data_IF_939632253456
#
_entry.id   IF_939632253456
#
_cell.length_a   1.000
_cell.length_b   1.000
_cell.length_c   1.000
_cell.angle_alpha   90.00
_cell.angle_beta   90.00
_cell.angle_gamma   90.00
#
_symmetry.space_group_name_H-M   'P 1'
#
loop_
_entity.id
_entity.type
_entity.pdbx_description
1 polymer ?
#
# COMPACT_ATOMS: atom_id res chain seq x y z
N UNK A 1 -15.63 -20.11 4.96
CA UNK A 1 -15.10 -19.31 5.85
C UNK A 1 -14.97 -17.83 5.51
N UNK A 2 -15.11 -17.21 6.12
CA UNK A 2 -14.32 -15.61 5.60
C UNK A 2 -12.94 -15.93 5.90
N UNK A 3 -12.05 -15.51 4.69
CA UNK A 3 -10.53 -15.20 5.23
C UNK A 3 -10.66 -14.16 5.94
N UNK A 4 -10.38 -14.85 6.96
CA UNK A 4 -9.69 -13.60 7.93
C UNK A 4 -8.26 -12.60 7.67
N UNK A 5 -8.31 -12.45 7.15
CA UNK A 5 -6.96 -10.84 6.96
C UNK A 5 -6.27 -11.09 8.13
N UNK A 6 -4.83 -11.41 8.15
CA UNK A 6 -4.07 -11.60 9.11
C UNK A 6 -2.48 -10.73 8.45
N UNK A 7 -2.61 -9.82 9.63
CA UNK A 7 -1.12 -8.62 8.77
C UNK A 7 0.28 -10.13 8.79
N UNK A 8 0.59 -9.50 7.69
CA UNK A 8 1.65 -10.38 7.15
C UNK A 8 2.82 -9.59 7.81
N UNK A 9 3.59 -10.66 7.81
CA UNK A 9 5.26 -10.28 8.25
C UNK A 9 6.28 -9.50 7.57
N UNK A 10 6.92 -8.79 6.90
CA UNK A 10 7.54 -7.91 6.28
C UNK A 10 8.62 -9.01 5.71
N UNK A 11 8.39 -8.76 4.54
CA UNK A 11 9.01 -9.36 3.10
C UNK A 11 10.35 -9.71 3.39
N UNK A 12 11.03 -10.93 3.32
CA UNK A 12 12.67 -11.36 3.26
C UNK A 12 13.40 -10.81 1.89
N UNK A 13 12.53 -10.31 1.19
CA UNK A 13 12.98 -9.99 -0.27
C UNK A 13 12.22 -9.53 -1.20
N UNK A 14 12.69 -8.39 -2.21
CA UNK A 14 12.30 -7.66 -3.14
C UNK A 14 11.30 -8.96 -4.15
N UNK A 15 11.04 -10.05 -4.29
CA UNK A 15 10.81 -11.52 -4.74
C UNK A 15 9.43 -11.52 -4.34
N UNK A 16 9.93 -12.05 -2.70
CA UNK A 16 8.86 -12.27 -1.75
C UNK A 16 7.85 -10.94 -2.08
N UNK A 17 8.40 -9.76 -2.10
CA UNK A 17 7.23 -8.54 -2.02
C UNK A 17 6.46 -8.73 -2.78
N UNK A 18 6.93 -8.52 -4.41
CA UNK A 18 6.21 -8.43 -5.95
C UNK A 18 6.08 -9.62 -6.05
N UNK A 19 6.11 -10.87 -5.20
CA UNK A 19 4.66 -12.04 -5.53
C UNK A 19 3.57 -11.43 -4.89
N UNK A 20 3.80 -10.75 -3.65
CA UNK A 20 2.37 -10.71 -2.68
C UNK A 20 1.70 -9.41 -3.42
N UNK A 21 2.53 -8.56 -4.23
CA UNK A 21 1.73 -7.38 -5.08
C UNK A 21 1.08 -7.81 -5.89
N UNK A 22 1.57 -9.24 -6.68
CA UNK A 22 0.84 -9.35 -7.78
C UNK A 22 -0.27 -10.19 -7.16
N UNK A 23 -0.11 -10.64 -6.07
CA UNK A 23 -1.41 -11.14 -5.44
C UNK A 23 -2.81 -10.53 -5.62
N UNK A 24 -2.56 -8.94 -5.49
CA UNK A 24 -3.54 -7.73 -4.90
C UNK A 24 -4.00 -7.43 -6.62
N UNK A 25 -3.50 -7.46 -7.44
CA UNK A 25 -3.99 -7.35 -8.75
C UNK A 25 -5.16 -7.50 -9.20
N UNK A 26 -6.29 -7.01 -9.51
CA UNK A 26 -7.35 -7.29 -10.06
C UNK A 26 -8.48 -6.85 -8.93
N UNK A 27 -7.49 -7.12 -7.61
CA UNK A 27 -8.96 -6.49 -6.45
C UNK A 27 -9.21 -4.79 -6.69
N UNK A 28 -10.71 -4.60 -5.98
CA UNK A 28 -11.14 -3.76 -5.66
C UNK A 28 -10.42 -2.79 -4.69
N UNK A 29 -10.20 -2.19 -4.24
CA UNK A 29 -9.58 -1.12 -2.35
C UNK A 29 -11.00 -1.97 -1.62
N UNK A 30 -12.53 -1.81 -1.63
CA UNK A 30 -13.14 -2.17 -0.98
C UNK A 30 -13.25 -3.73 -0.59
N UNK A 31 -13.14 -4.37 -2.01
CA UNK A 31 -12.46 -6.00 -1.41
C UNK A 31 -11.57 -6.02 -0.32
N UNK A 32 -10.72 -5.35 -0.35
CA UNK A 32 -9.22 -5.83 -0.03
C UNK A 32 -9.58 -4.75 1.78
N UNK A 33 -10.33 -3.66 1.56
CA UNK A 33 -10.38 -3.10 3.00
C UNK A 33 -11.51 -4.11 3.71
N UNK A 34 -12.45 -4.43 3.24
CA UNK A 34 -13.66 -5.52 3.71
C UNK A 34 -12.44 -6.87 4.52
N UNK A 35 -11.76 -7.47 3.55
CA UNK A 35 -10.90 -8.39 4.36
C UNK A 35 -9.80 -8.48 5.12
N UNK A 36 -9.28 -6.76 5.29
CA UNK A 36 -8.43 -6.38 6.06
C UNK A 36 -9.32 -5.82 7.43
N UNK A 37 -10.63 -6.08 6.98
CA UNK A 37 -11.24 -5.31 8.52
C UNK A 37 -11.58 -4.04 8.43
N UNK A 38 -10.89 -3.13 7.43
CA UNK A 38 -11.14 -1.72 7.84
C UNK A 38 -11.97 -0.97 7.24
N UNK A 39 -12.25 0.25 7.49
CA UNK A 39 -13.51 0.74 7.55
C UNK A 39 -13.08 1.59 5.95
N UNK A 40 -13.44 2.01 4.93
CA UNK A 40 -13.62 2.38 4.02
C UNK A 40 -14.09 3.88 3.96
N UNK A 41 -13.42 5.14 3.71
CA UNK A 41 -13.76 6.19 3.80
C UNK A 41 -14.58 6.32 2.75
N UNK A 42 -15.51 7.88 2.81
CA UNK A 42 -17.06 8.01 2.15
C UNK A 42 -15.84 8.39 0.24
N UNK A 43 -14.77 9.51 0.71
CA UNK A 43 -13.75 10.14 -0.40
C UNK A 43 -12.60 9.54 -0.08
N UNK A 44 -11.63 10.39 -1.04
CA UNK A 44 -9.92 9.90 -0.72
C UNK A 44 -9.62 11.47 -0.11
N UNK A 45 -10.45 12.15 -0.28
CA UNK A 45 -9.83 13.55 -0.40
C UNK A 45 -9.06 14.19 0.83
N UNK A 46 -9.92 14.22 2.39
CA UNK A 46 -9.05 14.17 3.26
C UNK A 46 -8.27 12.53 3.57
N UNK A 47 -8.19 11.75 3.00
CA UNK A 47 -7.89 10.28 3.47
C UNK A 47 -6.56 9.84 2.55
N UNK A 48 -5.96 11.00 2.10
CA UNK A 48 -5.13 10.40 1.08
C UNK A 48 -3.54 9.33 1.23
N UNK A 49 -3.82 9.12 2.70
CA UNK A 49 -2.58 7.94 2.68
C UNK A 49 -3.53 6.65 3.27
N UNK A 50 -4.89 6.77 2.94
CA UNK A 50 -5.57 5.64 3.36
C UNK A 50 -5.23 4.38 1.97
N UNK A 51 -5.20 4.53 1.31
CA UNK A 51 -4.73 3.65 0.06
C UNK A 51 -3.33 2.90 0.77
N UNK A 52 -2.17 3.73 0.70
CA UNK A 52 -0.95 3.80 1.16
C UNK A 52 -0.74 2.39 2.28
N UNK A 53 -1.41 3.22 3.27
CA UNK A 53 -1.60 2.19 4.74
C UNK A 53 -2.36 0.92 4.27
N UNK A 54 -3.60 0.78 3.50
CA UNK A 54 -4.09 -0.87 3.19
C UNK A 54 -3.46 -1.44 2.23
N UNK A 55 -2.40 -1.07 1.26
CA UNK A 55 -1.35 -1.97 0.77
C UNK A 55 -0.28 -1.90 1.77
N UNK A 56 0.16 -1.18 2.58
CA UNK A 56 1.58 -1.14 3.45
C UNK A 56 0.87 -3.41 4.54
N UNK A 57 -0.53 -3.01 5.03
CA UNK A 57 -0.85 -4.26 5.48
C UNK A 57 -0.73 -5.43 4.64
N UNK A 58 -1.63 -5.00 3.75
CA UNK A 58 -1.36 -6.38 3.04
C UNK A 58 0.01 -6.96 2.29
N UNK A 59 0.92 -6.24 2.53
CA UNK A 59 2.74 -6.21 1.77
C UNK A 59 3.30 -6.45 3.00
N UNK A 60 2.86 -6.13 4.23
CA UNK A 60 3.80 -6.48 5.47
C UNK A 60 4.90 -5.34 5.48
N UNK A 61 4.25 -3.95 5.30
CA UNK A 61 5.40 -3.03 5.91
C UNK A 61 5.79 -2.40 7.17
N UNK A 62 6.84 -2.50 7.75
CA UNK A 62 7.38 -2.20 8.89
C UNK A 62 6.23 -1.33 9.63
N UNK A 63 5.69 -1.52 10.81
CA UNK A 63 4.57 -1.09 11.67
C UNK A 63 5.78 0.39 12.43
N UNK A 64 6.64 1.14 11.78
CA UNK A 64 7.00 2.32 12.45
C UNK A 64 6.91 3.50 11.18
N UNK A 65 6.62 4.32 11.56
CA UNK A 65 6.26 5.89 11.12
C UNK A 65 7.82 6.67 10.93
N UNK A 66 8.82 6.31 10.99
CA UNK A 66 10.20 6.56 11.00
C UNK A 66 10.08 7.41 9.21
N UNK A 67 10.77 8.15 9.23
CA UNK A 67 11.17 8.84 7.75
C UNK A 67 12.28 7.80 7.33
N UNK A 68 11.65 6.39 7.06
CA UNK A 68 12.24 5.41 6.69
C UNK A 68 11.61 4.83 5.49
N UNK A 69 11.97 3.75 4.97
CA UNK A 69 11.69 2.78 3.49
C UNK A 69 10.65 1.98 4.52
N UNK A 70 9.45 2.05 3.31
CA UNK A 70 8.53 0.96 3.90
C UNK A 70 8.81 -0.25 4.44
N UNK A 71 9.93 -0.73 3.64
CA UNK A 71 10.57 -2.01 3.67
C UNK A 71 11.84 -1.63 4.11
N UNK A 72 12.25 -1.04 4.77
CA UNK A 72 13.87 -0.71 5.37
C UNK A 72 14.64 -1.94 5.26
N UNK A 73 14.59 -2.78 5.54
CA UNK A 73 15.57 -4.04 5.45
C UNK A 73 15.94 -4.62 3.94
N UNK A 74 15.06 -4.47 2.69
CA UNK A 74 15.39 -4.97 1.60
C UNK A 74 15.54 -3.61 0.67
N UNK A 75 15.55 -2.05 1.46
CA UNK A 75 15.82 -1.03 0.73
C UNK A 75 14.33 -0.75 -0.53
N UNK A 76 13.52 -1.30 0.27
CA UNK A 76 12.05 -0.28 -0.73
C UNK A 76 11.04 0.37 -0.41
N UNK A 77 11.09 1.24 -1.25
CA UNK A 77 10.04 2.32 -0.73
C UNK A 77 8.37 1.80 -1.53
N UNK A 78 7.31 2.04 -0.97
CA UNK A 78 5.93 1.58 -1.78
C UNK A 78 5.60 2.88 -1.98
N UNK A 79 5.13 3.13 -3.28
CA UNK A 79 4.49 4.41 -3.71
C UNK A 79 2.76 3.67 -4.48
N UNK A 80 1.84 4.89 -3.86
CA UNK A 80 0.67 4.60 -4.80
C UNK A 80 0.81 5.43 -6.15
N UNK A 81 0.32 5.39 -6.94
CA UNK A 81 -0.25 6.09 -8.45
C UNK A 81 -1.79 5.48 -8.88
N UNK A 82 -2.32 6.87 -8.49
CA UNK A 82 -3.78 7.16 -9.23
C UNK A 82 -3.33 7.03 -10.30
N UNK A 83 -4.08 6.02 -11.32
CA UNK A 83 -4.44 6.19 -12.84
C UNK A 83 -5.60 6.27 -13.36
N UNK A 84 -6.18 7.03 -14.61
CA UNK A 84 -7.33 6.75 -15.72
C UNK A 84 -7.34 5.41 -16.19
N UNK A 85 -7.89 5.53 -17.08
CA UNK A 85 -8.56 4.37 -17.72
C UNK A 85 -7.89 3.98 -18.91
N UNK A 86 -6.81 4.75 -19.06
CA UNK A 86 -6.13 4.23 -20.41
C UNK A 86 -4.47 4.29 -19.45
N UNK A 87 -4.24 4.39 -18.02
CA UNK A 87 -2.90 4.01 -17.38
C UNK A 87 -2.53 5.11 -17.49
N UNK A 88 -3.01 6.85 -17.66
CA UNK A 88 -2.14 7.71 -17.51
C UNK A 88 -2.05 8.44 -15.36
N UNK A 89 -1.05 8.39 -14.93
CA UNK A 89 -1.65 9.12 -13.66
C UNK A 89 -2.14 10.56 -13.76
N UNK A 90 -3.09 10.47 -12.70
CA UNK A 90 -4.08 11.14 -12.28
C UNK A 90 -3.45 12.19 -11.45
N UNK A 91 -2.36 12.47 -10.77
CA UNK A 91 -1.69 13.26 -10.11
C UNK A 91 -0.44 12.81 -10.21
N UNK A 92 0.39 13.84 -9.35
CA UNK A 92 2.08 13.91 -9.16
C UNK A 92 1.94 13.24 -7.85
N UNK A 93 3.47 12.14 -7.74
CA UNK A 93 3.64 11.37 -6.89
C UNK A 93 4.74 12.05 -6.14
N UNK A 94 4.20 12.41 -4.43
CA UNK A 94 4.95 12.50 -3.40
C UNK A 94 6.28 11.91 -3.71
N UNK A 95 7.86 12.51 -3.35
CA UNK A 95 8.72 11.88 -3.19
C UNK A 95 9.25 11.85 -1.92
N UNK A 96 10.03 13.10 -1.56
CA UNK A 96 10.55 14.07 -0.16
C UNK A 96 10.11 15.17 -0.15
N UNK A 97 10.63 15.76 0.84
CA UNK A 97 11.08 17.25 1.52
C UNK A 97 12.41 17.47 0.75
N UNK A 98 12.66 18.28 -0.10
CA UNK A 98 14.00 18.95 -0.29
C UNK A 98 14.40 20.28 1.02
N UNK A 99 15.75 19.42 1.36
CA UNK A 99 16.21 20.28 2.21
C UNK A 99 16.08 21.62 1.89
N UNK A 100 15.66 22.33 3.07
CA UNK A 100 16.16 24.44 2.53
C UNK A 100 17.35 24.36 2.81
#
# INVERSE_FOLDING_TARGET
>A
MPDYFSPVLPPENETALLERARQLAGFTLGELALRAGLTIPPDLRRDKGWVGMLLERYLGASAGSKPEQDFAEIGVELKTIPIDAQGRPLETTFVCVAPL
#
